data_IF_603967849572
#
_entry.id   IF_603967849572
#
_cell.length_a   1.000
_cell.length_b   1.000
_cell.length_c   1.000
_cell.angle_alpha   90.00
_cell.angle_beta   90.00
_cell.angle_gamma   90.00
#
_symmetry.space_group_name_H-M   'P 1'
#
loop_
_entity.id
_entity.type
_entity.pdbx_description
1 polymer ?
#
# COMPACT_ATOMS: atom_id res chain seq x y z
N UNK A 1 13.10 39.24 -23.79
CA UNK A 1 12.65 38.22 -24.39
C UNK A 1 13.37 36.95 -23.64
N UNK A 2 14.43 37.31 -22.72
CA UNK A 2 14.65 36.08 -21.48
C UNK A 2 13.90 36.05 -20.50
N UNK A 3 13.11 36.48 -20.48
CA UNK A 3 11.69 36.53 -19.11
C UNK A 3 11.23 34.84 -19.21
N UNK A 4 10.84 34.47 -20.80
CA UNK A 4 9.93 33.59 -20.44
C UNK A 4 10.69 32.15 -19.90
N UNK A 5 12.54 32.05 -20.28
CA UNK A 5 13.24 30.91 -20.15
C UNK A 5 13.65 30.69 -18.86
N UNK A 6 13.62 31.96 -17.57
CA UNK A 6 13.45 31.60 -16.00
C UNK A 6 12.12 30.68 -15.78
N UNK A 7 10.57 31.36 -16.30
CA UNK A 7 9.68 30.77 -15.73
C UNK A 7 9.61 28.99 -15.68
N UNK A 8 10.35 29.13 -17.33
CA UNK A 8 9.66 27.65 -17.53
C UNK A 8 10.95 26.47 -16.72
N UNK A 9 12.15 27.54 -16.09
CA UNK A 9 12.89 26.18 -15.83
C UNK A 9 12.54 25.74 -14.47
N UNK A 10 11.94 26.95 -13.74
CA UNK A 10 11.06 27.17 -12.66
C UNK A 10 9.83 25.86 -12.38
N UNK A 11 8.91 25.99 -13.49
CA UNK A 11 8.15 24.91 -13.78
C UNK A 11 8.37 23.44 -13.62
N UNK A 12 9.71 23.46 -14.40
CA UNK A 12 10.18 21.78 -14.59
C UNK A 12 11.00 21.57 -13.17
N UNK A 13 11.27 22.42 -12.17
CA UNK A 13 11.78 21.87 -10.89
C UNK A 13 10.87 21.60 -10.33
N UNK A 14 9.75 21.95 -9.98
CA UNK A 14 8.53 21.65 -9.26
C UNK A 14 7.55 20.40 -9.55
N UNK A 15 8.09 20.15 -11.22
CA UNK A 15 6.97 18.90 -11.60
C UNK A 15 7.98 17.70 -11.59
N UNK A 16 9.68 18.06 -11.36
CA UNK A 16 10.75 17.02 -11.26
C UNK A 16 10.75 16.66 -9.51
N UNK A 17 10.28 17.59 -8.70
CA UNK A 17 10.50 17.43 -6.89
C UNK A 17 8.57 16.50 -6.61
N UNK A 18 7.80 17.06 -7.51
CA UNK A 18 6.59 16.36 -7.68
C UNK A 18 6.68 14.49 -7.81
N UNK A 19 7.31 14.53 -9.37
CA UNK A 19 7.65 13.01 -9.49
C UNK A 19 8.34 12.41 -8.60
N UNK A 20 9.52 12.62 -8.01
CA UNK A 20 10.38 11.98 -7.68
C UNK A 20 9.67 11.64 -5.92
N UNK A 21 8.83 12.92 -4.92
CA UNK A 21 7.84 11.88 -4.02
C UNK A 21 6.86 11.44 -4.68
N UNK A 22 6.18 11.04 -5.32
CA UNK A 22 5.26 9.74 -5.95
C UNK A 22 6.45 8.84 -6.40
N UNK A 23 7.23 8.70 -6.39
CA UNK A 23 8.07 7.54 -6.51
C UNK A 23 8.49 6.96 -5.42
N UNK A 24 8.79 8.01 -4.75
CA UNK A 24 8.89 7.31 -3.28
C UNK A 24 7.50 6.99 -2.86
N UNK A 25 6.84 7.60 -2.31
CA UNK A 25 5.17 7.23 -2.03
C UNK A 25 5.34 5.95 -2.39
N UNK A 26 5.52 5.70 -3.78
CA UNK A 26 5.00 4.24 -4.89
C UNK A 26 5.80 3.33 -4.06
N UNK A 27 6.92 3.17 -3.65
CA UNK A 27 8.14 2.49 -3.19
C UNK A 27 7.78 2.17 -1.32
N UNK A 28 7.62 3.19 -0.23
CA UNK A 28 6.54 2.47 0.52
C UNK A 28 5.72 2.10 0.60
N UNK A 29 4.67 1.83 -0.36
CA UNK A 29 3.04 1.24 -0.96
C UNK A 29 3.46 0.01 -0.86
N UNK A 30 4.69 -0.41 -1.63
CA UNK A 30 4.60 -1.50 -2.51
C UNK A 30 5.63 -2.63 -1.44
N UNK A 31 5.30 -3.88 -1.93
CA UNK A 31 6.34 -4.72 -1.59
C UNK A 31 5.97 -5.92 -2.34
N UNK A 32 7.38 -6.88 -2.42
CA UNK A 32 7.18 -7.80 -3.05
C UNK A 32 7.59 -9.42 -1.88
N UNK A 33 7.00 -10.51 -2.69
CA UNK A 33 6.67 -11.60 -1.36
C UNK A 33 7.53 -12.73 -2.52
N UNK A 34 7.87 -13.57 -1.75
CA UNK A 34 8.65 -14.69 -2.71
C UNK A 34 7.23 -16.01 -2.08
N UNK A 35 6.50 -15.87 -2.97
CA UNK A 35 5.44 -16.85 -3.05
C UNK A 35 4.55 -16.30 -4.45
N UNK A 36 3.30 -17.48 -4.85
CA UNK A 36 2.98 -17.66 -5.61
C UNK A 36 0.95 -17.62 -5.35
N UNK A 37 0.93 -18.05 -3.98
CA UNK A 37 -0.28 -18.85 -3.12
C UNK A 37 -1.21 -17.02 -2.94
N UNK A 38 -1.89 -16.99 -3.78
CA UNK A 38 -2.69 -15.28 -3.84
C UNK A 38 -3.28 -15.68 -2.94
N UNK A 39 -4.14 -16.92 -2.71
CA UNK A 39 -5.15 -17.05 -1.71
C UNK A 39 -4.76 -16.97 -0.48
N UNK A 40 -3.72 -17.60 0.27
CA UNK A 40 -3.16 -17.63 1.17
C UNK A 40 -2.82 -16.02 1.35
N UNK A 41 -2.06 -15.17 0.71
CA UNK A 41 -1.84 -13.90 0.77
C UNK A 41 -2.71 -12.83 0.58
N UNK A 42 -4.03 -12.78 0.32
CA UNK A 42 -5.10 -12.61 0.56
C UNK A 42 -5.97 -12.59 1.86
N UNK A 43 -5.82 -13.93 2.30
CA UNK A 43 -6.44 -13.94 4.02
C UNK A 43 -5.37 -13.66 4.64
N UNK A 44 -4.41 -13.60 4.27
CA UNK A 44 -3.23 -13.03 5.49
C UNK A 44 -3.26 -11.35 5.33
N UNK A 45 -3.34 -10.96 4.17
CA UNK A 45 -3.45 -8.85 4.30
C UNK A 45 -5.29 -9.01 5.12
N UNK A 46 -6.17 -9.52 5.03
CA UNK A 46 -7.19 -9.72 5.50
C UNK A 46 -7.20 -9.56 7.13
N UNK A 47 -6.70 -10.64 7.66
CA UNK A 47 -5.91 -10.96 9.15
C UNK A 47 -4.97 -9.75 9.70
N UNK A 48 -4.75 -9.24 8.57
CA UNK A 48 -3.56 -8.02 8.92
C UNK A 48 -4.17 -7.27 9.33
N UNK A 49 -4.79 -6.36 8.28
CA UNK A 49 -5.68 -5.71 8.59
C UNK A 49 -6.85 -5.57 9.91
N UNK A 50 -7.10 -6.43 9.48
CA UNK A 50 -8.38 -6.69 11.26
C UNK A 50 -7.57 -6.32 12.81
N UNK A 51 -5.99 -6.99 12.43
CA UNK A 51 -5.33 -7.08 13.70
C UNK A 51 -4.70 -5.75 13.77
N UNK A 52 -4.84 -5.09 12.55
CA UNK A 52 -4.49 -3.43 12.65
C UNK A 52 -5.89 -2.34 13.27
N UNK A 53 -7.03 -2.82 13.39
CA UNK A 53 -7.87 -2.31 13.49
C UNK A 53 -8.99 -1.86 12.65
N UNK A 54 -8.39 -2.51 11.27
CA UNK A 54 -9.50 -2.32 10.45
C UNK A 54 -10.73 -3.31 10.33
N UNK A 55 -11.47 -2.56 9.95
CA UNK A 55 -13.23 -3.37 9.41
C UNK A 55 -13.52 -3.63 7.88
N UNK A 56 -13.43 -4.76 7.28
CA UNK A 56 -13.24 -4.86 6.09
C UNK A 56 -14.21 -4.67 5.76
N UNK A 57 -14.55 -3.90 4.52
CA UNK A 57 -15.74 -3.48 3.85
C UNK A 57 -15.94 -4.29 2.88
N UNK A 58 -14.82 -4.52 1.84
CA UNK A 58 -14.91 -5.52 0.88
C UNK A 58 -13.38 -6.36 0.65
N UNK A 59 -13.81 -7.38 -0.41
CA UNK A 59 -12.70 -8.41 -0.56
C UNK A 59 -13.08 -8.86 -1.73
N UNK A 60 -12.35 -9.00 -2.60
CA UNK A 60 -12.53 -9.24 -3.90
C UNK A 60 -11.25 -10.81 -4.11
N UNK A 61 -11.33 -12.17 -3.75
CA UNK A 61 -10.08 -12.82 -4.33
C UNK A 61 -9.52 -12.71 -5.88
N UNK A 62 -10.51 -12.59 -6.85
CA UNK A 62 -10.72 -12.63 -8.01
C UNK A 62 -9.82 -11.27 -8.47
N UNK A 63 -10.17 -10.11 -8.01
CA UNK A 63 -9.55 -9.16 -8.64
C UNK A 63 -8.41 -8.78 -7.65
N UNK A 64 -8.30 -9.67 -6.31
CA UNK A 64 -6.95 -9.62 -5.59
C UNK A 64 -6.78 -8.01 -4.93
N UNK A 65 -7.66 -7.35 -4.54
CA UNK A 65 -8.28 -6.29 -3.39
C UNK A 65 -9.04 -6.32 -2.16
N UNK A 66 -8.61 -5.76 -1.14
CA UNK A 66 -8.88 -5.94 -0.36
C UNK A 66 -9.20 -4.29 0.01
N UNK A 67 -10.59 -3.67 0.58
CA UNK A 67 -11.04 -2.57 1.24
C UNK A 67 -11.29 -3.04 2.65
N UNK A 68 -10.96 -1.85 3.70
CA UNK A 68 -11.16 -1.41 5.10
C UNK A 68 -11.27 -0.52 5.38
N UNK A 69 -11.93 -0.10 6.45
CA UNK A 69 -11.94 1.23 7.20
C UNK A 69 -11.59 1.11 8.45
N UNK A 70 -10.87 2.26 8.96
CA UNK A 70 -10.04 2.37 10.44
C UNK A 70 -11.08 3.81 11.08
N UNK A 71 -11.34 3.57 12.04
CA UNK A 71 -11.80 4.78 12.17
C UNK A 71 -10.98 5.78 13.81
N UNK A 72 -10.02 7.04 13.85
CA UNK A 72 -9.51 7.30 14.40
C UNK A 72 -9.62 9.02 14.88
N UNK A 73 -9.72 9.16 16.53
CA UNK A 73 -10.15 10.82 16.26
C UNK A 73 -11.03 11.24 15.25
N UNK A 74 -12.47 11.05 15.32
CA UNK A 74 -12.93 10.93 14.58
C UNK A 74 -12.83 11.75 13.31
N UNK A 75 -11.89 10.99 12.55
CA UNK A 75 -11.60 10.45 11.47
C UNK A 75 -11.69 9.15 10.75
N UNK A 76 -11.52 8.78 9.51
CA UNK A 76 -11.72 7.69 9.09
C UNK A 76 -10.98 7.41 8.25
N UNK A 77 -9.97 6.48 8.26
CA UNK A 77 -8.96 5.76 7.32
C UNK A 77 -9.38 4.58 6.72
N UNK A 78 -9.50 5.04 5.04
CA UNK A 78 -9.28 3.94 4.47
C UNK A 78 -8.71 3.33 3.49
N UNK A 79 -8.29 1.65 3.50
CA UNK A 79 -7.12 1.25 2.94
C UNK A 79 -7.59 0.38 1.76
N UNK A 80 -6.83 0.49 1.13
CA UNK A 80 -6.89 -0.80 0.25
C UNK A 80 -5.95 -1.54 -0.46
N UNK A 81 -6.20 -2.20 -0.44
CA UNK A 81 -4.54 -3.51 -0.49
C UNK A 81 -4.71 -4.32 -1.86
N UNK A 82 -3.93 -3.98 -2.72
CA UNK A 82 -3.74 -5.22 -3.80
C UNK A 82 -2.87 -6.01 -3.98
N UNK A 83 -3.42 -7.43 -4.71
CA UNK A 83 -1.79 -8.49 -4.64
C UNK A 83 -2.24 -8.72 -5.93
N UNK A 84 -0.92 -8.52 -6.62
CA UNK A 84 -0.78 -9.07 -8.30
C UNK A 84 0.59 -9.84 -8.30
N UNK A 85 0.33 -10.81 -9.41
CA UNK A 85 1.66 -11.79 -9.69
C UNK A 85 2.67 -10.70 -9.81
N UNK A 86 3.57 -10.87 -9.87
CA UNK A 86 4.92 -10.31 -9.87
C UNK A 86 5.98 -11.32 -10.73
N UNK A 87 6.04 -11.50 -12.16
CA UNK A 87 6.78 -12.67 -12.51
C UNK A 87 6.41 -13.93 -12.16
N UNK A 88 6.94 -14.76 -12.45
CA UNK A 88 6.64 -16.63 -11.96
C UNK A 88 6.91 -16.95 -10.95
N UNK A 89 7.28 -16.13 -9.61
CA UNK A 89 7.44 -16.82 -8.74
C UNK A 89 7.16 -16.23 -6.95
N UNK A 90 6.53 -14.75 -7.66
CA UNK A 90 6.68 -13.42 -6.73
C UNK A 90 5.03 -12.82 -7.16
N UNK A 91 4.99 -12.71 -5.74
CA UNK A 91 3.37 -11.61 -5.97
C UNK A 91 4.10 -10.11 -5.29
N UNK A 92 3.16 -9.12 -5.78
CA UNK A 92 3.53 -7.38 -5.35
C UNK A 92 2.18 -7.40 -4.27
N UNK A 93 2.81 -6.86 -3.32
CA UNK A 93 1.26 -6.14 -2.99
C UNK A 93 1.26 -4.93 -2.35
N UNK A 94 0.78 -4.06 -2.97
CA UNK A 94 0.06 -2.72 -2.36
C UNK A 94 -0.68 -2.59 -1.85
N UNK A 95 -0.55 -1.57 -1.05
CA UNK A 95 -1.39 -0.68 0.10
C UNK A 95 -1.09 0.75 -0.23
N UNK A 96 -2.91 1.27 -0.18
CA UNK A 96 -2.97 2.67 -0.66
C UNK A 96 -4.15 2.86 0.53
N UNK A 97 -3.88 4.16 1.28
CA UNK A 97 -4.20 4.78 2.64
C UNK A 97 -4.74 6.26 2.26
N UNK A 98 -6.32 6.48 2.94
CA UNK A 98 -6.54 7.76 2.63
C UNK A 98 -7.52 8.49 3.41
N UNK A 99 -7.40 9.70 4.11
CA UNK A 99 -8.36 10.40 4.82
C UNK A 99 -9.11 11.51 4.12
N UNK A 100 -10.64 10.88 4.07
CA UNK A 100 -11.30 11.69 2.88
C UNK A 100 -11.13 11.49 1.31
N UNK A 101 -10.18 12.49 1.21
CA UNK A 101 -9.98 12.57 -0.09
C UNK A 101 -8.21 12.66 -0.58
N UNK A 102 -7.63 12.81 0.50
CA UNK A 102 -6.23 12.81 0.71
C UNK A 102 -5.20 11.43 1.21
N UNK A 103 -4.24 11.03 0.19
CA UNK A 103 -3.26 9.98 0.11
C UNK A 103 -3.36 10.60 1.18
N UNK A 104 -2.89 9.18 1.97
CA UNK A 104 -1.82 8.93 3.35
C UNK A 104 -0.34 8.97 3.10
N UNK A 105 0.53 10.40 2.84
CA UNK A 105 2.06 9.72 2.57
C UNK A 105 2.78 9.78 3.78
N UNK A 106 2.51 9.19 4.59
CA UNK A 106 3.24 8.70 6.21
C UNK A 106 3.80 7.59 5.83
N UNK A 107 4.91 7.83 5.96
CA UNK A 107 6.39 6.35 6.08
C UNK A 107 5.77 5.26 7.08
N UNK A 108 5.43 5.82 8.32
CA UNK A 108 4.97 4.83 9.23
C UNK A 108 3.53 4.11 9.10
N UNK A 109 2.28 4.40 8.32
CA UNK A 109 1.25 3.58 8.27
C UNK A 109 1.38 2.75 7.34
N UNK A 110 2.42 2.84 6.39
CA UNK A 110 3.07 2.03 5.42
C UNK A 110 3.79 0.66 5.91
N UNK A 111 4.73 1.02 6.83
CA UNK A 111 5.99 0.11 7.08
C UNK A 111 4.92 -0.60 8.48
N UNK A 112 4.03 0.19 9.22
CA UNK A 112 3.61 -0.85 10.29
C UNK A 112 2.76 -1.64 9.60
N UNK A 113 1.91 -1.39 8.36
CA UNK A 113 0.91 -2.36 7.53
C UNK A 113 2.28 -3.74 7.34
N UNK A 114 3.37 -3.01 6.41
CA UNK A 114 4.13 -4.43 6.06
C UNK A 114 4.53 -5.24 6.89
N UNK A 115 5.04 -4.32 7.63
CA UNK A 115 5.94 -5.19 8.62
C UNK A 115 5.18 -6.70 9.87
N UNK A 116 3.60 -5.91 9.73
CA UNK A 116 2.51 -6.82 10.38
C UNK A 116 2.49 -8.00 9.22
N UNK A 117 2.08 -7.29 7.90
CA UNK A 117 1.68 -8.51 6.69
C UNK A 117 3.04 -9.71 6.63
N UNK A 118 4.29 -8.92 6.92
CA UNK A 118 5.26 -9.89 6.79
C UNK A 118 5.16 -11.24 7.93
N UNK A 119 5.47 -10.52 9.26
CA UNK A 119 5.44 -11.15 10.11
C UNK A 119 4.14 -12.08 10.19
N UNK A 120 2.80 -12.39 10.00
CA UNK A 120 1.92 -13.14 9.91
C UNK A 120 2.25 -13.88 8.73
N UNK A 121 2.49 -13.45 7.44
CA UNK A 121 3.17 -14.32 6.29
C UNK A 121 4.64 -15.43 6.72
N UNK A 122 5.10 -15.03 8.14
CA UNK A 122 6.00 -15.79 8.22
C UNK A 122 5.80 -16.83 9.61
N UNK A 123 4.90 -16.45 10.59
CA UNK A 123 3.88 -16.94 10.86
C UNK A 123 3.22 -18.41 10.33
N UNK A 124 2.26 -17.75 9.62
CA UNK A 124 1.90 -18.84 8.76
C UNK A 124 2.56 -19.66 7.95
N UNK A 125 3.69 -19.20 7.51
CA UNK A 125 4.99 -20.37 7.19
C UNK A 125 5.42 -21.03 8.10
N UNK A 126 5.44 -21.09 9.65
CA UNK A 126 5.97 -21.62 10.30
C UNK A 126 4.88 -22.59 10.81
N UNK A 127 3.37 -22.45 10.63
CA UNK A 127 2.20 -23.34 11.15
C UNK A 127 2.39 -24.51 10.15
N UNK A 128 2.25 -25.73 11.11
CA UNK A 128 2.73 -27.09 11.18
C UNK A 128 1.28 -27.94 10.99
N UNK A 129 0.54 -27.65 10.57
CA UNK A 129 -1.24 -28.20 10.48
C UNK A 129 -1.58 -28.78 9.26
#
# INVERSE_FOLDING_TARGET
MCIFLAGCATTSKKAFEASESQVKLRSMQTRAFDTTDSKKMMQTVISTMQDLNFVIDKADLTLGSVTGTKFFNNASIVMTVTVRPRGDKQLLVRANAQVGVNSIDDAATYQDFFTALEKAMFLTAQKVD
#
